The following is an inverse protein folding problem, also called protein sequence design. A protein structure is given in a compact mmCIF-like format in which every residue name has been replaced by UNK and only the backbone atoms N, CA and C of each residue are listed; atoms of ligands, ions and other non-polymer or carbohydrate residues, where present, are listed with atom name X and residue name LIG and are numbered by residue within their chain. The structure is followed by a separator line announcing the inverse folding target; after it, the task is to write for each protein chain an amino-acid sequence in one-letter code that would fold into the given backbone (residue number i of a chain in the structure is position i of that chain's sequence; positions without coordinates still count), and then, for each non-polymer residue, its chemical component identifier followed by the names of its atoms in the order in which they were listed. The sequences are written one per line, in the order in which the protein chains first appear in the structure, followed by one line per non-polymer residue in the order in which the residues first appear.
data_IF_805737743219
#
_entry.id   IF_805737743219
#
_cell.length_a   1.000
_cell.length_b   1.000
_cell.length_c   1.000
_cell.angle_alpha   90.00
_cell.angle_beta   90.00
_cell.angle_gamma   90.00
#
_symmetry.space_group_name_H-M   'P 1'
#
loop_
_entity.id
_entity.type
_entity.pdbx_description
1 polymer ?
#
# COMPACT_ATOMS: atom_id res chain seq x y z
N UNK A 1 35.03 27.55 -42.74
CA UNK A 1 34.44 26.24 -43.41
C UNK A 1 32.81 25.93 -43.06
N UNK A 2 32.19 26.00 -43.81
CA UNK A 2 30.60 26.32 -43.83
C UNK A 2 30.14 25.14 -44.17
N UNK A 3 29.37 24.40 -43.81
CA UNK A 3 28.80 22.80 -43.98
C UNK A 3 27.44 23.36 -44.32
N UNK A 4 26.69 22.77 -45.16
CA UNK A 4 25.11 22.85 -45.45
C UNK A 4 24.98 21.23 -45.92
N UNK A 5 23.48 20.95 -45.26
CA UNK A 5 23.02 20.12 -45.75
C UNK A 5 21.97 20.09 -46.49
N UNK A 6 22.19 19.29 -48.04
CA UNK A 6 21.47 18.44 -48.86
C UNK A 6 20.47 17.76 -48.56
N UNK A 7 18.84 17.41 -48.64
CA UNK A 7 18.27 16.26 -48.67
C UNK A 7 17.70 16.08 -50.00
N UNK A 8 17.81 14.58 -49.89
CA UNK A 8 17.37 13.93 -51.30
C UNK A 8 16.19 14.07 -51.52
N UNK A 9 15.41 14.25 -52.45
CA UNK A 9 13.85 13.79 -52.89
C UNK A 9 14.40 12.45 -53.62
N UNK A 10 12.90 11.82 -53.67
CA UNK A 10 13.17 10.49 -54.76
C UNK A 10 11.67 10.80 -55.50
N UNK A 11 12.02 10.52 -56.72
CA UNK A 11 11.31 10.63 -58.11
C UNK A 11 10.23 9.33 -58.22
N UNK A 12 8.90 9.66 -58.86
CA UNK A 12 8.27 8.47 -59.46
C UNK A 12 8.25 7.65 -60.77
N UNK A 13 8.02 6.98 -60.86
CA UNK A 13 7.31 6.69 -62.13
C UNK A 13 6.17 5.52 -62.16
N UNK A 14 5.30 5.43 -62.79
CA UNK A 14 4.07 5.40 -63.18
C UNK A 14 3.74 4.25 -63.83
N UNK A 15 2.12 4.60 -64.25
CA UNK A 15 1.66 3.17 -65.31
C UNK A 15 0.89 1.85 -64.75
N UNK A 16 -0.27 1.43 -64.20
CA UNK A 16 -1.89 2.35 -65.48
C UNK A 16 -2.54 0.86 -65.36
N UNK A 17 -3.52 0.57 -64.91
CA UNK A 17 -4.96 0.60 -66.13
C UNK A 17 -5.88 0.28 -65.02
N UNK A 18 -6.99 0.94 -65.62
CA UNK A 18 -8.51 0.49 -65.05
C UNK A 18 -8.85 -0.55 -66.12
N UNK A 19 -10.13 -1.03 -65.36
CA UNK A 19 -11.59 -0.91 -66.13
C UNK A 19 -12.64 -0.54 -65.70
N UNK A 20 -13.87 0.19 -66.32
CA UNK A 20 -14.95 0.34 -66.14
C UNK A 20 -16.09 -0.11 -66.49
N UNK A 21 -17.05 -0.32 -65.71
CA UNK A 21 -18.34 -0.44 -66.59
C UNK A 21 -18.76 -2.13 -66.83
N UNK A 22 -20.23 -2.76 -67.12
CA UNK A 22 -21.76 -1.85 -66.93
C UNK A 22 -22.65 -3.32 -66.24
N UNK A 23 -23.77 -3.01 -65.79
CA UNK A 23 -24.75 -3.78 -65.71
C UNK A 23 -25.84 -4.08 -66.75
N UNK A 24 -26.97 -4.65 -66.74
CA UNK A 24 -27.87 -4.17 -64.90
C UNK A 24 -28.60 -5.48 -65.10
N UNK A 25 -29.47 -5.91 -63.84
CA UNK A 25 -30.97 -5.90 -63.68
C UNK A 25 -31.37 -7.71 -63.81
N UNK A 26 -32.07 -8.68 -62.44
CA UNK A 26 -33.69 -8.12 -61.89
C UNK A 26 -33.92 -9.24 -60.70
N UNK A 27 -34.84 -8.63 -59.88
CA UNK A 27 -34.97 -9.11 -59.22
C UNK A 27 -35.65 -10.15 -58.62
N UNK A 28 -35.12 -11.31 -57.30
CA UNK A 28 -36.21 -12.45 -56.81
C UNK A 28 -35.84 -12.08 -54.94
N UNK A 29 -36.78 -12.39 -54.50
CA UNK A 29 -37.50 -12.24 -53.15
C UNK A 29 -36.78 -13.36 -52.08
N UNK A 30 -36.51 -13.32 -51.09
CA UNK A 30 -37.08 -14.22 -49.81
C UNK A 30 -35.80 -14.49 -48.94
N UNK A 31 -35.11 -14.48 -48.03
CA UNK A 31 -34.54 -15.11 -47.45
C UNK A 31 -34.18 -14.04 -45.94
N UNK A 32 -34.99 -14.62 -44.79
CA UNK A 32 -35.07 -13.78 -43.51
C UNK A 32 -33.75 -13.64 -42.98
N UNK A 33 -33.14 -12.05 -43.15
CA UNK A 33 -31.82 -11.87 -42.19
C UNK A 33 -32.36 -11.85 -40.66
N UNK A 34 -32.10 -13.06 -39.89
CA UNK A 34 -31.68 -12.55 -38.25
C UNK A 34 -30.85 -11.66 -38.38
N UNK A 35 -31.07 -10.45 -38.07
CA UNK A 35 -30.82 -9.24 -37.43
C UNK A 35 -29.35 -10.15 -36.10
N UNK A 36 -28.61 -9.93 -35.97
CA UNK A 36 -27.65 -9.92 -34.67
C UNK A 36 -28.19 -9.96 -33.09
N UNK A 37 -28.33 -10.93 -32.76
CA UNK A 37 -29.26 -10.67 -31.62
C UNK A 37 -27.94 -10.06 -30.61
N UNK A 38 -28.73 -8.81 -29.87
CA UNK A 38 -28.15 -8.25 -28.94
C UNK A 38 -27.72 -8.80 -27.94
N UNK A 39 -28.21 -9.97 -27.49
CA UNK A 39 -28.26 -10.53 -26.16
C UNK A 39 -27.44 -12.00 -25.79
N UNK A 40 -26.20 -12.13 -26.63
CA UNK A 40 -25.27 -12.75 -26.85
C UNK A 40 -23.86 -12.36 -26.00
N UNK A 41 -24.15 -12.96 -24.67
CA UNK A 41 -23.08 -12.98 -23.81
C UNK A 41 -22.02 -13.96 -23.94
N UNK A 42 -21.06 -13.32 -24.46
CA UNK A 42 -20.30 -14.67 -24.37
C UNK A 42 -19.64 -15.19 -23.66
N UNK A 43 -19.56 -16.95 -23.59
CA UNK A 43 -19.03 -17.29 -22.01
C UNK A 43 -17.81 -17.31 -22.14
N UNK A 44 -16.68 -16.19 -21.90
CA UNK A 44 -15.51 -15.83 -21.33
C UNK A 44 -14.72 -14.85 -20.97
N UNK A 45 -15.96 -13.99 -20.78
CA UNK A 45 -15.36 -12.57 -20.15
C UNK A 45 -16.72 -12.30 -18.78
N UNK A 46 -16.37 -13.60 -17.99
CA UNK A 46 -16.09 -12.71 -16.54
C UNK A 46 -14.54 -12.56 -16.10
N UNK A 47 -14.59 -11.21 -16.02
CA UNK A 47 -13.42 -11.18 -15.12
C UNK A 47 -13.77 -11.45 -14.21
N UNK A 48 -12.45 -12.53 -13.75
CA UNK A 48 -12.49 -13.26 -12.52
C UNK A 48 -12.77 -12.36 -11.23
N UNK A 49 -13.79 -12.36 -10.79
CA UNK A 49 -13.93 -11.44 -9.58
C UNK A 49 -13.37 -12.24 -8.59
N UNK A 50 -12.58 -11.58 -7.75
CA UNK A 50 -11.75 -11.65 -6.41
C UNK A 50 -12.92 -12.04 -5.48
N UNK A 51 -12.03 -13.22 -4.76
CA UNK A 51 -13.22 -13.87 -3.97
C UNK A 51 -13.41 -12.98 -2.18
N UNK A 52 -13.98 -13.18 -1.79
CA UNK A 52 -14.27 -12.34 -0.74
C UNK A 52 -12.95 -12.55 0.28
N UNK A 53 -12.00 -11.49 0.91
CA UNK A 53 -11.19 -11.80 1.79
C UNK A 53 -11.67 -12.41 3.02
N UNK A 54 -10.67 -13.60 3.01
CA UNK A 54 -10.91 -14.65 4.63
C UNK A 54 -11.18 -13.46 5.71
N UNK A 55 -11.70 -14.42 6.25
CA UNK A 55 -12.05 -13.91 7.69
C UNK A 55 -10.64 -13.59 8.74
N UNK A 56 -10.51 -12.39 9.09
CA UNK A 56 -9.26 -11.63 9.92
C UNK A 56 -8.10 -11.32 8.98
N UNK A 57 -8.06 -12.06 7.64
CA UNK A 57 -7.35 -11.58 6.88
C UNK A 57 -7.14 -10.32 6.35
N UNK A 58 -6.21 -9.76 6.04
CA UNK A 58 -6.17 -7.85 5.52
C UNK A 58 -5.50 -7.76 4.24
N UNK A 59 -5.34 -7.00 3.51
CA UNK A 59 -4.75 -6.27 2.18
C UNK A 59 -4.62 -4.81 2.08
N UNK A 60 -3.65 -4.26 2.75
CA UNK A 60 -2.58 -2.95 2.67
C UNK A 60 -2.11 -2.52 2.02
N UNK A 61 -3.47 -1.58 0.85
CA UNK A 61 -2.36 -1.33 -0.23
C UNK A 61 -1.63 0.35 0.28
N UNK A 62 -0.44 0.56 -0.52
CA UNK A 62 0.82 1.68 0.36
C UNK A 62 0.69 2.48 -1.33
N UNK A 63 0.81 3.34 -1.13
CA UNK A 63 0.66 4.18 -2.19
C UNK A 63 1.08 5.15 -2.35
N UNK A 64 1.28 6.57 -3.27
CA UNK A 64 2.23 7.92 -2.98
C UNK A 64 1.41 8.82 -3.33
N UNK A 65 1.03 9.98 -3.04
CA UNK A 65 0.55 11.04 -3.45
C UNK A 65 1.46 11.91 -4.67
N UNK A 66 2.57 11.61 -4.56
CA UNK A 66 4.30 12.07 -5.74
C UNK A 66 5.08 10.77 -5.25
N UNK A 67 5.54 10.71 -6.74
CA UNK A 67 6.95 10.00 -6.94
C UNK A 67 8.24 10.18 -5.73
N UNK A 68 8.91 9.18 -4.79
CA UNK A 68 9.67 9.64 -4.16
C UNK A 68 9.32 9.84 -2.78
N UNK A 69 8.51 10.00 -2.51
CA UNK A 69 8.20 9.97 -1.07
C UNK A 69 8.71 8.84 0.13
N UNK A 70 9.04 7.52 -0.58
CA UNK A 70 9.48 6.74 0.11
C UNK A 70 8.35 5.40 0.18
N UNK A 71 7.59 5.45 -0.27
CA UNK A 71 6.65 4.17 -0.04
C UNK A 71 6.83 3.30 -0.17
N UNK A 72 7.75 2.35 -0.73
CA UNK A 72 8.13 1.20 -0.78
C UNK A 72 9.15 1.20 0.21
N UNK A 73 9.72 2.09 0.71
CA UNK A 73 10.88 2.17 1.92
C UNK A 73 10.06 2.14 3.42
N UNK A 74 8.48 2.80 3.73
CA UNK A 74 7.61 2.52 4.63
C UNK A 74 6.94 1.19 4.83
N UNK A 75 6.99 0.65 3.53
CA UNK A 75 5.99 -0.99 3.28
C UNK A 75 7.15 -1.97 3.80
N UNK A 76 8.38 -1.66 3.72
CA UNK A 76 9.09 -2.60 4.40
C UNK A 76 9.54 -3.00 5.58
N UNK A 77 9.01 -1.08 5.81
CA UNK A 77 9.18 -1.22 7.91
C UNK A 77 8.23 -1.63 7.77
N UNK A 78 6.99 -1.38 7.86
CA UNK A 78 5.28 -2.24 8.08
C UNK A 78 5.43 -3.93 8.08
N UNK A 79 6.14 -3.73 6.94
CA UNK A 79 5.95 -5.32 6.39
C UNK A 79 6.74 -6.30 7.73
N UNK A 80 8.21 -5.81 8.29
CA UNK A 80 8.95 -6.12 9.66
C UNK A 80 8.03 -5.75 10.84
N UNK A 81 7.30 -4.61 10.78
CA UNK A 81 6.96 -4.20 12.18
C UNK A 81 6.00 -5.21 12.71
N UNK A 82 4.88 -5.54 11.50
CA UNK A 82 4.22 -6.55 11.83
C UNK A 82 4.57 -8.34 11.85
N UNK A 83 5.92 -8.61 11.20
CA UNK A 83 6.56 -9.52 11.36
C UNK A 83 6.50 -9.36 13.28
N UNK A 84 7.45 -8.45 13.30
CA UNK A 84 7.17 -8.36 14.72
C UNK A 84 6.50 -8.33 15.66
N UNK A 85 5.38 -8.11 15.25
CA UNK A 85 3.74 -8.42 16.26
C UNK A 85 3.12 -9.62 15.93
N UNK A 86 4.27 -10.67 15.45
CA UNK A 86 3.92 -12.03 15.00
C UNK A 86 2.75 -12.48 13.96
N UNK A 87 2.47 -11.17 13.16
CA UNK A 87 1.59 -11.68 12.29
C UNK A 87 2.51 -12.14 10.86
N UNK A 88 1.73 -13.17 10.24
CA UNK A 88 2.57 -13.82 9.00
C UNK A 88 1.92 -12.50 7.93
N UNK A 89 2.90 -12.10 7.37
CA UNK A 89 2.71 -11.20 6.06
C UNK A 89 3.48 -11.39 4.72
N UNK A 90 2.85 -11.56 4.06
CA UNK A 90 3.26 -11.36 2.74
C UNK A 90 3.51 -9.78 1.79
N UNK A 91 4.64 -9.62 0.82
CA UNK A 91 4.52 -8.44 0.24
C UNK A 91 4.25 -8.93 -1.26
N UNK A 92 3.66 -7.57 -1.71
CA UNK A 92 3.42 -7.77 -3.55
C UNK A 92 3.86 -6.45 -4.29
N UNK A 93 4.72 -6.80 -4.84
CA UNK A 93 4.81 -4.94 -5.30
C UNK A 93 4.07 -5.28 -6.77
N UNK A 94 3.51 -4.60 -6.74
CA UNK A 94 2.84 -3.77 -8.16
C UNK A 94 3.29 -3.02 -9.03
N UNK A 95 4.66 -2.91 -9.15
CA UNK A 95 5.31 -1.74 -9.77
C UNK A 95 5.46 -2.24 -11.15
N UNK A 96 5.11 -2.13 -12.10
CA UNK A 96 5.40 -2.62 -13.89
C UNK A 96 6.88 -2.32 -14.14
N UNK A 97 7.49 -1.67 -13.39
CA UNK A 97 9.27 -1.47 -13.62
C UNK A 97 9.62 -2.46 -12.27
N UNK A 98 8.81 -2.86 -11.54
CA UNK A 98 9.55 -3.66 -10.25
C UNK A 98 10.42 -3.26 -9.76
N UNK A 99 11.41 -3.77 -8.89
CA UNK A 99 12.54 -2.74 -8.14
C UNK A 99 12.27 -2.99 -7.21
N UNK A 100 10.80 -2.93 -6.25
CA UNK A 100 11.03 -3.17 -4.75
C UNK A 100 12.10 -4.62 -4.14
N UNK A 101 12.27 -5.46 -4.98
CA UNK A 101 13.25 -6.88 -4.78
C UNK A 101 14.62 -5.49 -4.46
N UNK A 102 15.20 -4.57 -4.88
CA UNK A 102 16.69 -4.19 -4.39
C UNK A 102 16.61 -3.62 -3.61
N UNK A 103 15.58 -3.50 -2.55
CA UNK A 103 15.35 -2.97 -1.29
C UNK A 103 15.95 -4.05 -0.22
N UNK A 104 15.72 -5.45 -0.86
CA UNK A 104 15.94 -7.05 -0.12
C UNK A 104 17.18 -7.25 -0.11
N UNK A 105 17.94 -6.37 -1.47
CA UNK A 105 19.07 -7.14 -1.65
C UNK A 105 19.05 -8.14 -2.63
N UNK A 106 17.86 -7.80 -3.63
CA UNK A 106 17.69 -9.16 -4.50
C UNK A 106 18.57 -9.74 -5.47
N UNK A 107 19.61 -9.43 -5.92
CA UNK A 107 20.86 -9.99 -6.82
C UNK A 107 20.58 -11.62 -6.33
N UNK A 108 20.89 -12.01 -4.92
CA UNK A 108 20.95 -13.09 -4.34
C UNK A 108 19.61 -13.63 -4.01
N UNK A 109 18.85 -13.77 -3.89
CA UNK A 109 16.96 -14.28 -3.49
C UNK A 109 16.73 -14.89 -4.79
N UNK A 110 16.72 -16.40 -4.22
CA UNK A 110 16.04 -17.81 -5.02
C UNK A 110 14.65 -17.61 -5.14
N UNK A 111 13.80 -17.69 -6.27
CA UNK A 111 12.47 -17.60 -5.96
C UNK A 111 12.29 -16.87 -6.94
N UNK A 112 10.35 -17.07 -7.29
CA UNK A 112 9.29 -16.88 -8.26
C UNK A 112 9.29 -15.37 -8.77
N UNK A 113 9.44 -14.58 -9.85
CA UNK A 113 9.31 -13.06 -9.99
C UNK A 113 8.21 -13.18 -10.83
N UNK A 114 7.11 -12.05 -11.04
CA UNK A 114 5.98 -11.73 -11.56
C UNK A 114 6.27 -12.45 -12.96
N UNK A 115 7.47 -12.20 -14.56
CA UNK A 115 7.75 -12.75 -15.21
C UNK A 115 7.90 -14.11 -15.30
N UNK A 116 7.67 -15.10 -13.79
CA UNK A 116 7.89 -16.66 -13.59
C UNK A 116 6.31 -16.99 -14.11
N UNK A 117 5.58 -16.40 -13.26
CA UNK A 117 3.90 -16.67 -13.20
C UNK A 117 3.58 -17.09 -14.70
N UNK A 118 2.55 -17.61 -14.69
CA UNK A 118 1.95 -18.61 -16.01
C UNK A 118 0.90 -17.37 -16.23
N UNK A 119 0.80 -17.06 -17.46
CA UNK A 119 -0.27 -15.55 -17.41
C UNK A 119 -2.07 -15.44 -17.72
N UNK A 120 -1.97 -16.69 -17.92
CA UNK A 120 -3.36 -17.06 -17.69
C UNK A 120 -3.70 -18.11 -16.32
N UNK A 121 -3.20 -17.81 -15.61
CA UNK A 121 -3.24 -18.89 -14.03
C UNK A 121 -4.14 -18.20 -13.66
N UNK A 122 -5.50 -18.78 -13.40
CA UNK A 122 -6.56 -18.54 -12.40
C UNK A 122 -6.99 -19.05 -10.94
N UNK A 123 -5.98 -20.02 -10.48
CA UNK A 123 -6.02 -20.31 -9.25
C UNK A 123 -4.21 -21.31 -8.64
N UNK A 124 -4.03 -20.67 -7.97
CA UNK A 124 -2.94 -21.28 -7.28
C UNK A 124 -3.15 -22.01 -5.63
N UNK A 125 -2.21 -23.05 -5.74
CA UNK A 125 -2.37 -24.30 -4.40
C UNK A 125 -1.08 -23.30 -3.74
N UNK A 126 -1.47 -22.50 -2.49
CA UNK A 126 -0.93 -21.68 -1.47
C UNK A 126 0.22 -21.65 -0.86
N UNK A 127 0.73 -23.46 -0.31
CA UNK A 127 1.22 -23.66 -0.13
C UNK A 127 2.97 -23.50 -1.10
N UNK A 128 1.89 -24.30 -2.51
CA UNK A 128 3.12 -24.22 -3.37
C UNK A 128 3.48 -22.98 -4.10
N UNK A 129 2.36 -22.05 -4.20
CA UNK A 129 2.96 -20.46 -4.80
C UNK A 129 4.38 -20.08 -3.59
N UNK A 130 3.63 -20.27 -2.18
CA UNK A 130 4.74 -19.23 -0.68
C UNK A 130 6.01 -20.14 -1.07
N UNK A 131 6.08 -21.35 -0.96
CA UNK A 131 7.40 -22.66 -1.08
C UNK A 131 8.31 -21.53 -2.35
N UNK A 132 7.44 -21.40 -3.34
CA UNK A 132 8.29 -21.29 -4.63
C UNK A 132 8.76 -19.31 -4.48
N UNK A 133 8.44 -18.70 -3.41
CA UNK A 133 8.50 -17.45 -3.96
C UNK A 133 10.03 -16.67 -2.89
N UNK A 134 10.48 -16.17 -3.47
CA UNK A 134 11.66 -15.50 -2.69
C UNK A 134 11.04 -15.31 -1.08
N UNK A 135 12.06 -14.98 -0.18
CA UNK A 135 11.51 -14.98 1.18
C UNK A 135 13.03 -13.79 1.83
N UNK A 136 12.11 -12.56 2.31
CA UNK A 136 13.23 -11.35 2.80
C UNK A 136 12.49 -11.52 4.31
N UNK A 137 13.89 -12.00 5.55
CA UNK A 137 13.27 -12.26 6.57
C UNK A 137 12.51 -13.17 7.04
N UNK A 138 11.86 -14.15 6.08
CA UNK A 138 11.00 -15.13 6.33
C UNK A 138 9.81 -14.20 5.82
N UNK A 139 10.12 -13.51 5.19
CA UNK A 139 8.57 -12.57 4.60
C UNK A 139 8.67 -12.79 3.40
N UNK A 140 7.17 -13.85 2.84
CA UNK A 140 7.36 -14.09 1.18
C UNK A 140 7.05 -12.99 0.64
N UNK A 141 7.73 -13.08 -0.45
CA UNK A 141 7.37 -11.45 -1.55
C UNK A 141 7.05 -11.80 -3.16
N UNK A 142 6.23 -11.36 -3.98
CA UNK A 142 6.45 -10.94 -5.18
C UNK A 142 7.07 -9.74 -5.62
N UNK A 143 7.71 -9.63 -6.29
CA UNK A 143 8.34 -8.62 -7.19
C UNK A 143 8.73 -8.85 -8.97
N UNK A 144 8.50 -7.84 -9.57
CA UNK A 144 9.17 -8.00 -10.86
C UNK A 144 10.37 -7.85 -10.45
N UNK A 145 11.20 -8.25 -11.94
CA UNK A 145 12.70 -8.39 -11.94
C UNK A 145 13.70 -7.42 -13.52
N UNK A 146 14.05 -7.85 -13.82
CA UNK A 146 14.79 -6.97 -15.18
C UNK A 146 13.54 -7.06 -16.31
N UNK A 147 12.78 -8.44 -16.47
CA UNK A 147 11.49 -8.53 -17.42
C UNK A 147 10.77 -7.67 -17.16
N UNK A 148 10.61 -6.69 -16.12
CA UNK A 148 9.49 -6.37 -15.21
C UNK A 148 8.80 -7.03 -14.54
N UNK A 149 7.92 -6.05 -13.76
CA UNK A 149 6.72 -6.05 -13.04
C UNK A 149 5.43 -6.56 -13.46
N UNK A 150 4.16 -6.31 -12.87
CA UNK A 150 2.61 -7.14 -13.55
C UNK A 150 2.22 -5.52 -14.66
N UNK A 151 1.67 -6.30 -15.66
CA UNK A 151 0.99 -5.11 -16.33
C UNK A 151 0.19 -4.52 -15.97
N UNK A 152 -0.30 -3.68 -14.54
CA UNK A 152 -1.28 -3.37 -14.87
C UNK A 152 -2.25 -1.91 -15.60
N UNK A 153 -3.62 -1.74 -15.20
CA UNK A 153 -3.94 -0.91 -16.17
C UNK A 153 -3.95 0.28 -15.49
N UNK A 154 -2.78 1.00 -15.64
CA UNK A 154 -2.72 2.72 -15.67
C UNK A 154 -3.70 3.42 -16.97
N UNK A 155 -4.23 4.00 -15.79
CA UNK A 155 -5.94 4.93 -16.82
C UNK A 155 -4.21 5.97 -17.08
N UNK A 156 -3.70 5.80 -18.62
CA UNK A 156 -3.42 7.36 -19.22
C UNK A 156 -3.83 7.96 -20.35
N UNK A 157 -3.85 9.35 -19.46
CA UNK A 157 -4.16 10.15 -20.07
C UNK A 157 -4.48 10.27 -22.00
N UNK A 158 -5.57 10.08 -22.93
CA UNK A 158 -5.65 10.18 -23.48
C UNK A 158 -5.58 9.09 -24.96
N UNK A 159 -4.77 7.94 -24.00
CA UNK A 159 -4.66 7.03 -24.91
C UNK A 159 -6.16 5.71 -24.40
N UNK A 160 -6.67 5.37 -25.55
CA UNK A 160 -8.04 4.46 -25.32
C UNK A 160 -7.70 3.79 -24.44
N UNK A 161 -8.55 3.04 -23.34
CA UNK A 161 -8.14 1.72 -22.93
C UNK A 161 -7.54 0.72 -23.60
N UNK A 162 -6.60 0.05 -23.99
CA UNK A 162 -5.58 -0.96 -24.82
C UNK A 162 -5.91 -1.78 -23.43
N UNK A 163 -7.08 -2.46 -24.63
CA UNK A 163 -7.28 -4.04 -23.14
C UNK A 163 -5.63 -4.87 -23.44
N UNK A 164 -5.04 -4.12 -22.82
CA UNK A 164 -3.73 -5.29 -23.14
C UNK A 164 -3.96 -6.25 -22.20
N UNK A 165 -3.20 -7.57 -22.84
CA UNK A 165 -4.25 -9.19 -22.64
C UNK A 165 -3.37 -9.42 -21.60
N UNK A 166 -2.96 -8.54 -20.17
CA UNK A 166 -2.76 -9.19 -19.32
C UNK A 166 -2.91 -8.47 -18.05
N UNK A 167 -2.90 -9.67 -17.11
CA UNK A 167 -3.65 -9.48 -15.22
C UNK A 167 -4.74 -9.50 -15.27
N UNK A 168 -5.92 -9.73 -16.14
CA UNK A 168 -7.12 -9.53 -15.04
C UNK A 168 -7.30 -11.13 -14.17
N UNK A 169 -6.52 -12.26 -14.38
CA UNK A 169 -6.63 -13.47 -13.78
C UNK A 169 -5.98 -13.66 -12.97
N UNK A 170 -4.59 -13.37 -12.87
CA UNK A 170 -3.42 -14.06 -12.25
C UNK A 170 -3.35 -13.04 -10.78
N UNK A 171 -3.24 -11.60 -11.33
CA UNK A 171 -2.77 -11.00 -9.99
C UNK A 171 -4.23 -11.41 -8.83
N UNK A 172 -5.53 -11.36 -9.14
CA UNK A 172 -6.44 -12.04 -8.31
C UNK A 172 -6.31 -13.61 -7.81
N UNK A 173 -5.40 -14.21 -8.36
CA UNK A 173 -5.51 -15.81 -8.09
C UNK A 173 -3.98 -15.92 -7.10
N UNK A 174 -3.18 -14.82 -6.99
CA UNK A 174 -1.97 -14.68 -6.69
C UNK A 174 -2.42 -14.12 -5.01
N UNK A 175 -3.30 -13.20 -5.07
CA UNK A 175 -3.65 -12.58 -3.90
C UNK A 175 -4.57 -14.11 -2.76
N UNK A 176 -5.72 -14.14 -4.10
CA UNK A 176 -5.99 -15.17 -2.87
C UNK A 176 -5.51 -15.94 -2.08
N UNK A 177 -4.20 -16.72 -2.94
CA UNK A 177 -3.42 -17.64 -2.53
C UNK A 177 -2.74 -17.42 -1.29
N UNK A 178 -2.22 -15.71 -1.41
CA UNK A 178 -1.72 -15.43 -0.69
C UNK A 178 -1.99 -14.89 0.54
N UNK A 179 -3.51 -14.87 1.00
CA UNK A 179 -4.54 -14.30 1.70
C UNK A 179 -5.07 -15.30 3.01
N UNK A 180 -5.36 -16.77 1.89
CA UNK A 180 -5.21 -18.02 2.57
C UNK A 180 -4.14 -18.44 3.99
N UNK A 181 -3.16 -17.95 3.52
CA UNK A 181 -1.72 -18.61 4.41
C UNK A 181 -1.55 -17.25 5.42
N UNK A 182 -1.66 -16.23 5.09
CA UNK A 182 -1.04 -14.56 5.82
C UNK A 182 -2.21 -13.61 6.39
N UNK A 183 -1.93 -13.59 7.37
CA UNK A 183 -2.61 -12.45 8.04
C UNK A 183 -2.72 -11.14 7.71
N UNK A 184 -1.63 -10.57 6.90
CA UNK A 184 -1.72 -9.24 6.60
C UNK A 184 -0.93 -9.77 5.28
N UNK A 185 -1.69 -9.56 3.93
CA UNK A 185 -0.61 -8.90 2.69
C UNK A 185 0.02 -7.30 2.58
N UNK A 186 0.39 -7.30 2.23
CA UNK A 186 1.09 -5.64 1.57
C UNK A 186 1.59 -5.39 0.53
N UNK A 187 0.83 -4.51 0.15
CA UNK A 187 0.76 -4.32 -1.97
C UNK A 187 1.56 -2.99 -1.98
N UNK A 188 2.93 -2.97 -2.47
CA UNK A 188 3.12 -1.81 -3.43
C UNK A 188 2.43 -1.22 -4.45
N UNK A 189 1.28 -0.45 -4.32
CA UNK A 189 0.51 0.00 -5.12
C UNK A 189 1.44 1.30 -6.42
N UNK A 190 1.34 1.53 -7.43
CA UNK A 190 1.84 2.59 -8.68
C UNK A 190 0.67 3.70 -8.31
N UNK A 191 1.71 4.71 -7.87
CA UNK A 191 0.41 5.56 -7.75
C UNK A 191 -0.94 5.94 -9.21
N UNK A 192 -2.19 6.18 -8.41
CA UNK A 192 -2.92 6.03 -10.13
C UNK A 192 -3.71 4.95 -10.28
N UNK A 193 -3.19 3.82 -9.72
CA UNK A 193 -3.91 2.43 -10.28
C UNK A 193 -4.71 2.37 -9.19
N UNK A 194 -5.87 1.68 -9.73
CA UNK A 194 -7.26 1.27 -8.51
C UNK A 194 -6.32 0.05 -7.49
N UNK A 195 -6.37 0.04 -6.12
CA UNK A 195 -6.22 -0.67 -5.24
C UNK A 195 -7.34 -1.90 -5.48
N UNK A 196 -6.77 -3.45 -5.29
CA UNK A 196 -7.30 -4.45 -5.68
C UNK A 196 -9.11 -4.03 -4.46
N UNK A 197 -10.53 -5.03 -4.67
CA UNK A 197 -10.91 -4.73 -4.11
C UNK A 197 -11.04 -5.65 -2.63
N UNK A 198 -11.22 -4.69 -1.70
CA UNK A 198 -11.48 -4.88 -0.50
C UNK A 198 -9.99 -4.77 0.44
N UNK A 199 -8.66 -3.96 -0.56
CA UNK A 199 -7.97 -3.29 0.26
C UNK A 199 -8.44 -2.21 1.17
N UNK A 200 -7.80 -2.11 2.09
CA UNK A 200 -7.63 -0.67 3.03
C UNK A 200 -5.88 -0.17 2.30
N UNK A 201 -6.48 1.12 2.07
CA UNK A 201 -5.08 1.98 1.28
C UNK A 201 -4.50 2.96 2.56
N UNK A 202 -3.60 3.16 2.00
CA UNK A 202 -2.68 3.78 2.86
C UNK A 202 -2.08 4.65 2.08
N UNK A 203 -2.12 6.29 1.94
CA UNK A 203 -1.88 7.14 0.98
C UNK A 203 -0.46 8.04 1.82
N UNK A 204 0.47 8.32 1.09
CA UNK A 204 1.57 8.83 1.96
C UNK A 204 1.46 10.60 0.82
N UNK A 205 1.49 11.38 1.95
CA UNK A 205 1.28 12.47 1.28
C UNK A 205 2.90 13.15 1.80
N UNK A 206 3.42 14.38 1.30
CA UNK A 206 4.03 15.58 2.05
C UNK A 206 3.05 16.43 2.74
N UNK A 207 3.60 17.44 3.37
CA UNK A 207 3.33 18.83 3.84
C UNK A 207 3.45 20.31 2.54
N UNK A 208 3.12 19.51 1.71
CA UNK A 208 3.54 20.96 0.34
C UNK A 208 1.90 20.68 -0.09
N UNK A 209 1.43 21.37 -1.52
CA UNK A 209 0.87 22.45 -1.93
C UNK A 209 0.09 21.04 -2.79
N UNK A 210 1.30 21.01 -3.55
CA UNK A 210 1.21 19.59 -4.38
C UNK A 210 0.62 18.50 -4.07
N UNK A 211 1.48 17.91 -2.89
CA UNK A 211 0.81 16.84 -2.09
C UNK A 211 -0.45 16.98 -2.17
N UNK A 212 -0.82 18.01 -1.71
CA UNK A 212 -2.42 18.24 -1.30
C UNK A 212 -3.13 18.06 -2.20
N UNK A 213 -2.83 18.37 -3.25
CA UNK A 213 -4.09 18.67 -4.92
C UNK A 213 -4.07 17.39 -5.06
N UNK A 214 -2.88 16.79 -4.94
CA UNK A 214 -2.18 15.39 -5.48
C UNK A 214 -3.37 14.52 -4.97
N UNK A 215 -3.75 14.48 -3.58
CA UNK A 215 -4.47 13.47 -2.25
C UNK A 215 -5.86 13.88 -3.00
N UNK A 216 -6.49 15.12 -3.03
CA UNK A 216 -7.49 15.80 -3.31
C UNK A 216 -8.07 15.25 -4.66
N UNK A 217 -7.03 14.63 -5.21
CA UNK A 217 -7.72 14.12 -6.90
C UNK A 217 -7.65 12.03 -6.76
N UNK A 218 -7.03 11.89 -5.83
CA UNK A 218 -6.74 10.34 -5.73
C UNK A 218 -7.33 9.90 -4.55
N UNK A 219 -7.86 10.73 -3.28
CA UNK A 219 -8.28 10.03 -2.54
C UNK A 219 -9.76 9.44 -3.33
N UNK A 220 -10.54 10.48 -4.18
CA UNK A 220 -11.98 9.65 -4.24
C UNK A 220 -11.76 8.31 -5.51
N UNK A 221 -10.70 8.15 -6.03
CA UNK A 221 -10.27 7.32 -6.96
C UNK A 221 -9.85 5.91 -6.50
N UNK A 222 -8.91 6.37 -4.80
CA UNK A 222 -8.84 4.89 -4.42
C UNK A 222 -9.19 4.30 -3.67
N UNK A 223 -10.85 5.40 -2.61
CA UNK A 223 -12.14 5.01 -2.28
C UNK A 223 -13.01 4.14 -3.11
N UNK A 224 -12.82 4.00 -4.76
CA UNK A 224 -13.68 3.61 -5.55
C UNK A 224 -13.27 2.22 -5.75
N UNK A 225 -12.17 2.01 -5.31
CA UNK A 225 -11.33 0.12 -5.92
C UNK A 225 -11.51 -0.11 -3.55
N UNK A 226 -11.09 0.52 -2.54
CA UNK A 226 -10.94 0.20 -1.40
C UNK A 226 -12.47 -0.51 -0.77
N UNK A 227 -11.78 -1.47 -0.25
CA UNK A 227 -13.03 -2.35 0.65
C UNK A 227 -14.13 -1.07 1.29
N UNK A 228 -15.54 -1.46 1.84
CA UNK A 228 -16.29 -1.00 2.54
C UNK A 228 -16.64 -1.60 3.66
N UNK A 229 -15.64 -3.01 3.47
CA UNK A 229 -16.03 -4.03 4.48
C UNK A 229 -15.56 -4.29 5.82
N UNK A 230 -15.20 -2.76 6.70
CA UNK A 230 -15.57 -3.25 8.46
C UNK A 230 -16.96 -2.48 8.70
N UNK A 231 -16.99 -2.41 9.75
CA UNK A 231 -18.28 -1.93 10.95
C UNK A 231 -18.21 -0.54 10.59
N UNK A 232 -16.75 0.13 10.42
CA UNK A 232 -17.07 1.43 10.84
C UNK A 232 -16.73 2.05 9.54
N UNK A 233 -18.28 2.53 9.19
CA UNK A 233 -18.21 3.79 8.01
C UNK A 233 -17.24 4.68 8.31
N UNK A 234 -15.81 4.82 7.04
CA UNK A 234 -14.87 5.47 7.08
C UNK A 234 -13.59 5.11 6.51
N UNK A 235 -13.44 3.67 6.25
CA UNK A 235 -12.04 2.90 6.65
C UNK A 235 -11.56 2.67 5.06
N UNK A 236 -11.68 3.14 4.01
CA UNK A 236 -11.30 2.14 2.74
C UNK A 236 -10.03 3.03 2.39
N UNK A 237 -9.49 4.25 2.79
CA UNK A 237 -8.14 5.24 2.68
C UNK A 237 -8.48 5.87 3.44
N UNK A 238 -6.37 6.11 4.54
CA UNK A 238 -6.04 7.45 5.30
C UNK A 238 -4.98 7.71 4.51
N UNK A 239 -4.55 8.68 5.59
CA UNK A 239 -3.18 9.63 4.84
C UNK A 239 -2.19 8.98 6.14
N UNK A 240 -0.78 8.88 5.19
CA UNK A 240 0.27 8.94 6.21
C UNK A 240 0.71 10.36 5.99
N UNK A 241 1.41 10.97 6.82
CA UNK A 241 2.39 12.44 6.35
C UNK A 241 3.55 12.62 6.39
N UNK A 242 4.35 12.74 5.50
CA UNK A 242 5.82 12.35 5.72
C UNK A 242 6.19 14.25 5.39
N UNK A 243 6.91 14.52 6.69
CA UNK A 243 7.22 15.82 7.10
C UNK A 243 8.24 16.22 6.17
N UNK A 244 7.42 16.80 4.67
CA UNK A 244 8.73 17.52 3.70
C UNK A 244 7.77 18.32 3.44
N UNK A 245 8.02 19.39 3.16
CA UNK A 245 7.63 20.19 3.11
C UNK A 245 6.70 21.21 4.04
N UNK A 246 6.19 22.57 4.28
CA UNK A 246 5.57 23.61 5.10
C UNK A 246 4.61 24.74 4.44
N UNK A 247 4.34 24.10 3.27
CA UNK A 247 3.46 25.01 2.90
C UNK A 247 1.88 24.61 2.86
N UNK A 248 1.48 23.79 4.11
CA UNK A 248 -0.11 23.33 4.73
C UNK A 248 0.55 22.96 5.67
N UNK A 249 -0.68 22.90 6.95
CA UNK A 249 -0.94 21.96 7.91
C UNK A 249 -1.43 21.25 7.84
N UNK A 250 -1.34 19.70 8.97
CA UNK A 250 -1.76 18.73 8.97
C UNK A 250 -3.50 18.65 8.77
N UNK A 251 -4.38 19.42 9.46
CA UNK A 251 -5.31 19.94 9.75
C UNK A 251 -5.73 20.27 8.58
N UNK A 252 -5.34 21.23 7.36
CA UNK A 252 -5.24 21.67 6.16
C UNK A 252 -5.87 20.76 5.00
N UNK A 253 -4.53 19.98 5.09
CA UNK A 253 -4.28 18.70 4.28
C UNK A 253 -5.44 17.99 4.51
N UNK A 254 -6.14 17.59 6.02
CA UNK A 254 -6.93 16.49 5.84
C UNK A 254 -8.77 17.36 5.25
N UNK A 255 -8.61 19.14 5.82
CA UNK A 255 -9.39 19.42 5.01
C UNK A 255 -9.74 19.23 3.50
N UNK A 256 -8.59 19.30 2.72
CA UNK A 256 -8.32 19.50 0.70
C UNK A 256 -8.46 18.06 0.76
N UNK A 257 -8.23 17.41 1.25
CA UNK A 257 -7.99 15.99 0.80
C UNK A 257 -9.52 14.70 0.88
N UNK A 258 -10.14 15.71 1.60
CA UNK A 258 -11.29 14.86 2.44
C UNK A 258 -10.56 13.53 2.97
N UNK A 259 -9.56 13.74 4.06
CA UNK A 259 -9.38 12.19 4.26
C UNK A 259 -8.74 12.24 5.77
N UNK A 260 -8.49 11.30 6.95
CA UNK A 260 -8.02 11.67 7.78
C UNK A 260 -6.50 11.40 7.98
N UNK A 261 -5.45 11.54 8.48
CA UNK A 261 -4.19 11.65 9.17
C UNK A 261 -4.40 10.46 9.93
N UNK A 262 -3.46 9.36 9.84
CA UNK A 262 -3.53 8.13 10.22
C UNK A 262 -2.26 8.34 11.72
N UNK A 263 -0.81 8.81 10.54
CA UNK A 263 0.13 8.83 11.33
C UNK A 263 1.53 9.99 10.78
N UNK A 264 2.50 10.55 11.42
CA UNK A 264 3.46 10.96 10.67
C UNK A 264 4.46 10.21 10.36
N UNK A 265 5.45 10.34 9.52
CA UNK A 265 6.41 9.50 9.06
C UNK A 265 7.72 10.39 8.80
N UNK A 266 8.56 9.91 9.91
CA UNK A 266 9.84 10.64 9.77
C UNK A 266 10.92 10.87 8.38
N UNK A 267 11.31 11.32 8.20
CA UNK A 267 12.51 11.22 7.26
C UNK A 267 13.70 11.04 7.78
N UNK A 268 14.31 9.83 8.09
CA UNK A 268 14.96 9.21 8.17
C UNK A 268 16.13 9.47 7.74
N UNK A 269 17.41 9.91 7.97
CA UNK A 269 18.58 9.99 7.16
C UNK A 269 19.49 8.59 6.99
N UNK A 270 19.48 7.83 8.37
CA UNK A 270 19.73 6.70 8.59
C UNK A 270 19.62 5.59 7.55
N UNK A 271 18.18 5.46 7.68
CA UNK A 271 17.76 4.63 6.50
C UNK A 271 18.35 4.63 4.96
N UNK A 272 18.26 5.85 4.65
CA UNK A 272 18.59 6.51 3.62
C UNK A 272 19.60 5.77 3.16
N UNK A 273 20.86 6.03 3.82
CA UNK A 273 22.03 5.94 3.54
C UNK A 273 22.68 4.22 3.74
N UNK A 274 22.01 3.55 4.64
CA UNK A 274 21.70 2.05 4.02
C UNK A 274 21.43 1.87 2.51
N UNK A 275 19.90 2.30 2.80
CA UNK A 275 19.76 1.67 0.91
C UNK A 275 20.67 2.11 0.46
N UNK A 276 21.08 3.42 0.18
CA UNK A 276 22.35 3.27 -0.53
C UNK A 276 23.44 2.78 -0.71
N UNK A 277 23.76 2.28 0.41
CA UNK A 277 24.73 0.89 0.32
C UNK A 277 24.08 -0.11 0.68
N UNK A 278 23.02 -0.43 -0.04
CA UNK A 278 23.01 -1.97 -0.30
C UNK A 278 22.51 -3.14 1.21
N UNK A 279 22.48 -1.82 1.97
CA UNK A 279 22.23 -2.57 3.70
C UNK A 279 20.78 -2.96 3.65
N UNK A 280 20.20 -4.03 4.69
CA UNK A 280 19.32 -4.39 4.78
C UNK A 280 18.52 -2.76 5.41
N UNK A 281 17.50 -2.36 5.42
CA UNK A 281 16.85 -1.24 5.41
C UNK A 281 16.32 -1.26 6.93
N UNK A 282 16.09 -2.01 7.57
CA UNK A 282 15.52 -2.55 9.32
C UNK A 282 16.63 -3.20 9.86
N UNK A 283 17.63 -3.70 9.34
CA UNK A 283 19.04 -3.59 10.48
C UNK A 283 18.53 -3.39 11.76
N UNK A 284 18.98 -2.23 11.84
CA UNK A 284 18.77 -0.78 12.98
C UNK A 284 18.03 -0.30 13.39
N UNK A 285 17.46 -0.30 14.44
CA UNK A 285 16.64 0.98 15.36
C UNK A 285 16.60 1.94 14.55
N UNK A 286 15.62 2.60 14.15
CA UNK A 286 15.66 3.99 13.27
C UNK A 286 14.11 4.66 13.44
N UNK A 287 13.74 5.99 13.33
CA UNK A 287 12.87 6.39 13.71
C UNK A 287 11.44 6.11 12.69
N UNK A 288 11.53 6.20 11.47
CA UNK A 288 10.70 5.13 10.66
C UNK A 288 10.61 3.30 11.33
N UNK A 289 11.22 2.94 12.13
CA UNK A 289 11.25 1.65 12.59
C UNK A 289 10.15 1.92 13.40
N UNK A 290 10.24 2.89 14.48
CA UNK A 290 9.37 3.03 15.23
C UNK A 290 7.95 3.61 14.74
N UNK A 291 8.37 4.21 14.17
CA UNK A 291 6.53 4.65 13.52
C UNK A 291 6.18 4.04 12.92
N UNK A 292 6.49 2.61 12.43
CA UNK A 292 5.83 1.64 11.63
C UNK A 292 5.28 0.47 12.87
N UNK A 293 5.97 0.54 13.98
CA UNK A 293 5.46 0.00 15.16
C UNK A 293 4.64 0.30 15.57
N UNK A 294 4.50 1.79 15.83
CA UNK A 294 3.35 2.46 16.21
C UNK A 294 2.39 2.45 15.14
N UNK A 295 1.98 2.29 14.12
CA UNK A 295 0.96 2.30 12.87
C UNK A 295 0.29 1.12 13.17
N UNK A 296 1.33 -0.35 13.18
CA UNK A 296 0.80 -1.85 13.42
C UNK A 296 -0.24 -1.60 14.46
N UNK A 297 0.08 -0.92 15.36
CA UNK A 297 -0.95 -0.78 17.18
C UNK A 297 -2.35 -0.09 16.88
N UNK A 298 -1.93 1.18 15.80
CA UNK A 298 -2.84 2.36 15.43
C UNK A 298 -4.00 1.08 14.41
N UNK A 299 -3.32 0.70 13.60
CA UNK A 299 -4.47 -0.15 12.69
C UNK A 299 -5.17 -1.21 13.31
N UNK A 300 -5.14 -1.90 14.45
CA UNK A 300 -5.47 -3.25 15.48
C UNK A 300 -4.74 -4.09 14.93
N UNK A 301 -3.65 -4.13 14.09
CA UNK A 301 -2.22 -5.18 13.91
C UNK A 301 -1.93 -6.00 14.62
N UNK A 302 -1.11 -5.43 15.90
CA UNK A 302 -0.54 -6.00 17.14
C UNK A 302 -1.54 -7.46 17.29
N UNK A 303 -0.58 -8.21 17.96
CA UNK A 303 -1.39 -9.15 18.63
C UNK A 303 -1.83 -8.53 19.92
N UNK A 304 -2.60 -8.42 21.00
CA UNK A 304 -2.83 -8.44 22.17
C UNK A 304 -1.45 -8.67 22.57
N UNK A 305 -0.92 -7.78 23.89
CA UNK A 305 0.23 -8.90 24.69
C UNK A 305 -0.55 -9.95 25.51
N UNK A 306 0.74 -11.06 25.74
CA UNK A 306 0.35 -11.68 27.06
C UNK A 306 -0.22 -11.14 28.29
N UNK A 307 0.16 -10.12 28.30
CA UNK A 307 -0.32 -9.62 29.56
C UNK A 307 -1.72 -9.03 29.36
N UNK A 308 -2.27 -8.76 28.40
CA UNK A 308 -3.51 -8.18 28.26
C UNK A 308 -4.50 -9.74 27.73
N UNK A 309 -3.83 -10.63 27.16
CA UNK A 309 -4.69 -11.70 27.82
C UNK A 309 -4.35 -12.42 29.24
N UNK A 310 -3.67 -12.36 29.76
CA UNK A 310 -3.94 -12.61 31.37
C UNK A 310 -4.69 -12.09 32.26
N UNK A 311 -5.37 -10.59 31.59
CA UNK A 311 -6.31 -9.70 32.47
C UNK A 311 -7.34 -10.86 32.25
N UNK A 312 -8.19 -11.28 33.37
CA UNK A 312 -9.46 -11.71 33.05
C UNK A 312 -10.48 -10.49 32.72
N UNK A 313 -11.49 -11.15 31.46
CA UNK A 313 -12.56 -10.45 31.12
C UNK A 313 -13.29 -9.96 32.60
N UNK A 314 -13.36 -9.14 33.37
CA UNK A 314 -14.25 -8.54 34.84
C UNK A 314 -15.61 -8.67 34.06
N UNK A 315 -15.98 -9.78 34.10
CA UNK A 315 -17.96 -9.89 33.72
C UNK A 315 -18.52 -8.90 35.11
N UNK A 316 -19.18 -7.77 34.24
CA UNK A 316 -20.50 -7.54 35.17
C UNK A 316 -21.29 -8.66 34.97
N UNK A 317 -21.30 -9.70 36.41
CA UNK A 317 -23.01 -10.12 36.28
C UNK A 317 -23.89 -9.57 36.96
N UNK A 318 -25.52 -9.10 36.20
CA UNK A 318 -26.41 -8.48 36.71
C UNK A 318 -26.73 -8.80 38.38
N UNK A 319 -27.43 -7.94 38.87
CA UNK A 319 -27.53 -8.00 40.51
C UNK A 319 -27.93 -9.17 40.85
N UNK A 320 -28.45 -9.47 42.42
CA UNK A 320 -29.56 -9.98 43.16
C UNK A 320 -28.91 -9.38 44.94
N UNK A 321 -30.15 -8.06 45.05
CA UNK A 321 -30.20 -7.54 46.57
C UNK A 321 -30.33 -8.69 47.41
N UNK A 322 -29.76 -8.37 48.67
CA UNK A 322 -30.94 -8.54 49.87
C UNK A 322 -30.16 -8.40 50.73
N UNK A 323 -30.83 -8.03 51.54
CA UNK A 323 -30.09 -7.83 53.31
C UNK A 323 -29.15 -7.05 53.84
N UNK A 324 -28.98 -5.88 54.69
CA UNK A 324 -29.95 -5.43 55.68
C UNK A 324 -29.12 -5.83 56.74
N UNK A 325 -28.56 -4.52 57.50
CA UNK A 325 -27.85 -4.47 58.79
C UNK A 325 -26.80 -3.19 59.21
N UNK A 326 -27.35 -2.52 60.12
CA UNK A 326 -26.81 -1.42 60.70
C UNK A 326 -25.63 -1.71 61.26
N UNK A 327 -24.33 -0.68 61.47
CA UNK A 327 -24.41 0.22 62.80
C UNK A 327 -22.75 1.04 62.29
N UNK A 328 -23.39 2.36 62.90
CA UNK A 328 -22.32 3.02 63.92
C UNK A 328 -21.13 3.67 63.08
N UNK A 329 -21.09 5.15 62.59
CA UNK A 329 -19.94 6.25 62.53
C UNK A 329 -19.48 6.23 64.00
N UNK A 330 -18.15 6.86 63.64
CA UNK A 330 -17.79 8.04 64.10
C UNK A 330 -16.18 8.60 63.16
N UNK A 331 -16.52 9.53 62.94
CA UNK A 331 -15.96 11.12 62.88
C UNK A 331 -14.48 11.38 63.39
N UNK A 332 -13.52 11.79 62.72
CA UNK A 332 -13.04 13.17 62.66
C UNK A 332 -11.47 12.65 63.21
N UNK A 333 -10.93 13.94 62.27
CA UNK A 333 -9.22 13.66 62.41
C UNK A 333 -8.78 14.12 60.64
N UNK A 334 -8.83 15.45 60.72
CA UNK A 334 -7.76 16.13 60.24
C UNK A 334 -6.59 15.68 59.29
N UNK A 335 -6.40 16.50 58.53
CA UNK A 335 -5.30 17.73 57.97
C UNK A 335 -3.88 17.50 58.25
N UNK A 336 -2.94 17.45 57.56
CA UNK A 336 -2.01 17.52 57.22
C UNK A 336 -1.33 17.34 56.38
N UNK A 337 -1.00 18.17 55.28
CA UNK A 337 0.00 18.25 54.50
C UNK A 337 1.18 19.16 54.54
N UNK A 338 2.25 18.92 54.40
CA UNK A 338 3.62 18.76 54.15
C UNK A 338 4.64 20.13 55.23
N UNK A 339 5.78 19.28 55.26
CA UNK A 339 6.97 20.58 55.04
C UNK A 339 7.57 20.40 54.15
N UNK A 340 8.14 21.40 53.57
CA UNK A 340 9.16 21.88 52.28
C UNK A 340 10.12 21.62 53.41
N UNK A 341 11.50 21.30 52.10
CA UNK A 341 12.55 21.01 52.27
C UNK A 341 13.52 22.01 51.20
N UNK A 342 14.00 23.27 51.25
CA UNK A 342 15.39 23.91 50.30
C UNK A 342 15.62 25.22 51.24
N UNK A 343 17.06 25.67 51.13
CA UNK A 343 17.90 25.36 49.92
C UNK A 343 19.55 25.15 50.97
N UNK A 344 20.19 25.54 50.51
CA UNK A 344 21.73 25.48 51.04
C UNK A 344 22.28 25.94 49.76
N UNK A 345 22.65 27.03 50.28
CA UNK A 345 23.88 27.81 49.21
C UNK A 345 25.02 27.28 49.35
N UNK A 346 26.32 27.59 48.19
CA UNK A 346 27.55 27.42 48.43
C UNK A 346 28.38 27.82 48.81
N UNK A 347 29.68 27.52 48.47
CA UNK A 347 30.30 28.79 47.92
C UNK A 347 31.84 28.50 46.93
N UNK A 348 31.84 29.00 45.80
CA UNK A 348 32.57 29.67 45.01
C UNK A 348 34.55 29.17 45.06
N UNK A 349 34.93 28.67 43.58
CA UNK A 349 36.09 29.23 43.24
C UNK A 349 36.53 28.15 42.47
N UNK A 350 36.22 29.32 41.04
CA UNK A 350 37.16 29.59 39.87
C UNK A 350 38.69 30.25 39.40
N UNK A 351 39.35 30.25 38.92
CA UNK A 351 39.23 29.59 37.63
C UNK A 351 40.77 29.17 37.63
N UNK A 352 41.82 28.80 36.16
CA UNK A 352 42.91 29.03 35.67
C UNK A 352 43.79 27.92 34.24
N UNK A 353 43.67 28.04 33.31
CA UNK A 353 44.57 28.13 31.97
C UNK A 353 44.55 26.60 31.85
N UNK A 354 45.09 26.28 30.31
CA UNK A 354 45.90 26.18 29.41
C UNK A 354 47.01 25.00 29.25
N UNK A 355 47.06 24.68 27.78
CA UNK A 355 47.86 24.09 26.91
C UNK A 355 48.13 22.90 27.19
N UNK A 356 48.29 21.63 26.45
CA UNK A 356 48.43 21.74 24.72
C UNK A 356 48.96 20.16 24.51
N UNK A 357 48.87 20.00 22.97
CA UNK A 357 48.43 19.47 22.14
C UNK A 357 47.49 18.43 21.01
#
# INVERSE_FOLDING_TARGET
MMWTPETPTPHAPGGGHEPTGVGPAEAAVGGAERGPDPGGRCPGQQAAAMRPIPTGARLLALTGALGGLGVSTLLIHLAWALRRAGRRVAIVDLDPAGGLGLLFGDEVLPGLRWADLPHEESAFRPGRLIGALPAWHTIPFLTGDGRGGPALPIPTAGAAPQAGPFLPTVLPAVLEALLCEHDVVLLDLPRGCPPPPGSQVLLLSGLDLRSAVACQALVPRLQVGAGSGGPRRGEGVGLLVRQVGEDISIPDLELVANCPVLATVPTDRAVRQRIIRGEDPVRSRSALRRTAGALVRRLGLAEPSEEERALPAGGAGPGAAVGGGASAAPQAGEETEPPAWEPASGPTGGPVSAHGR
#
